data_IF_608634347970
#
_entry.id   IF_608634347970
#
_cell.length_a   1.000
_cell.length_b   1.000
_cell.length_c   1.000
_cell.angle_alpha   90.00
_cell.angle_beta   90.00
_cell.angle_gamma   90.00
#
_symmetry.space_group_name_H-M   'P 1'
#
loop_
_entity.id
_entity.type
_entity.pdbx_description
1 polymer ?
#
# COMPACT_ATOMS: atom_id res chain seq x y z
N UNK A 1 -31.90 -32.49 5.95
CA UNK A 1 -32.29 -31.40 6.46
C UNK A 1 -31.13 -30.29 4.98
N UNK A 2 -31.62 -29.85 3.98
CA UNK A 2 -30.50 -29.25 2.82
C UNK A 2 -30.45 -28.18 3.72
N UNK A 3 -29.12 -27.53 4.01
CA UNK A 3 -29.01 -26.20 4.96
C UNK A 3 -29.44 -25.17 3.99
N UNK A 4 -29.90 -24.23 4.03
CA UNK A 4 -30.33 -22.96 3.04
C UNK A 4 -28.82 -22.19 2.44
N UNK A 5 -28.43 -22.21 1.60
CA UNK A 5 -27.40 -21.40 1.11
C UNK A 5 -28.17 -19.88 1.06
N UNK A 6 -28.02 -19.08 1.91
CA UNK A 6 -28.19 -17.60 1.69
C UNK A 6 -27.12 -16.71 0.82
N UNK A 7 -27.48 -16.52 -0.28
CA UNK A 7 -27.05 -16.17 -1.72
C UNK A 7 -26.87 -14.43 -0.92
N UNK A 8 -25.74 -14.14 0.04
CA UNK A 8 -25.27 -13.09 0.06
C UNK A 8 -25.27 -12.30 -1.51
N UNK A 9 -26.41 -11.69 -1.51
CA UNK A 9 -25.55 -10.24 -2.85
C UNK A 9 -24.48 -9.93 -2.98
N UNK A 10 -23.68 -10.57 -3.21
CA UNK A 10 -22.27 -10.62 -3.61
C UNK A 10 -22.01 -8.76 -4.44
N UNK A 11 -22.15 -8.13 -3.94
CA UNK A 11 -21.93 -6.45 -4.08
C UNK A 11 -20.95 -6.57 -4.94
N UNK A 12 -21.38 -6.38 -6.43
CA UNK A 12 -21.04 -6.31 -8.05
C UNK A 12 -19.96 -5.04 -7.90
N UNK A 13 -19.38 -4.99 -6.90
CA UNK A 13 -17.81 -3.81 -6.97
C UNK A 13 -16.93 -5.08 -7.56
N UNK A 14 -15.94 -4.35 -8.09
CA UNK A 14 -15.18 -5.01 -8.81
C UNK A 14 -14.23 -5.61 -7.59
N UNK A 15 -13.92 -6.89 -7.84
CA UNK A 15 -12.73 -7.15 -6.62
C UNK A 15 -11.05 -6.54 -7.13
N UNK A 16 -10.41 -5.84 -5.81
CA UNK A 16 -9.42 -5.68 -6.15
C UNK A 16 -8.05 -6.34 -7.22
N UNK A 17 -7.29 -6.14 -8.31
CA UNK A 17 -6.59 -6.99 -8.53
C UNK A 17 -5.95 -7.54 -7.68
N UNK A 18 -5.76 -8.94 -8.20
CA UNK A 18 -4.58 -10.18 -7.18
C UNK A 18 -3.17 -9.39 -7.21
N UNK A 19 -2.39 -9.51 -6.19
CA UNK A 19 -1.52 -8.91 -5.73
C UNK A 19 -0.82 -9.38 -7.11
N UNK A 20 -0.69 -10.58 -7.21
CA UNK A 20 -0.34 -11.24 -8.51
C UNK A 20 0.25 -10.23 -10.05
N UNK A 21 -0.97 -9.85 -9.75
CA UNK A 21 -1.03 -8.61 -11.23
C UNK A 21 -0.03 -7.37 -10.88
N UNK A 22 0.71 -7.18 -10.07
CA UNK A 22 1.76 -6.19 -9.61
C UNK A 22 3.33 -6.26 -9.47
N UNK A 23 3.20 -8.23 -9.92
CA UNK A 23 5.04 -8.99 -9.94
C UNK A 23 5.26 -8.45 -11.43
N UNK A 24 6.45 -7.73 -11.72
CA UNK A 24 7.36 -6.98 -12.64
C UNK A 24 8.74 -8.00 -13.11
N UNK A 25 8.78 -8.71 -14.01
CA UNK A 25 9.57 -9.49 -14.62
C UNK A 25 10.75 -9.17 -16.14
N UNK A 26 11.55 -8.16 -15.70
CA UNK A 26 12.27 -8.13 -16.89
C UNK A 26 12.75 -9.05 -17.95
N UNK A 27 12.27 -9.20 -19.29
CA UNK A 27 12.77 -10.34 -20.23
C UNK A 27 11.67 -11.16 -20.62
N UNK A 28 12.19 -12.23 -21.69
CA UNK A 28 11.08 -13.04 -22.40
C UNK A 28 11.27 -14.32 -21.02
N UNK A 29 11.95 -14.15 -19.93
CA UNK A 29 12.27 -14.95 -19.04
C UNK A 29 11.35 -15.37 -18.25
N UNK A 30 10.20 -15.66 -17.90
CA UNK A 30 8.97 -16.54 -17.17
C UNK A 30 9.51 -17.36 -16.06
N UNK A 31 10.90 -16.49 -15.08
CA UNK A 31 11.78 -17.00 -14.16
C UNK A 31 11.23 -15.98 -13.16
N UNK A 32 10.25 -16.94 -12.13
CA UNK A 32 10.19 -15.92 -10.77
C UNK A 32 11.26 -15.14 -9.85
N UNK A 33 12.44 -15.98 -10.32
CA UNK A 33 14.39 -15.78 -9.92
C UNK A 33 14.46 -13.68 -10.25
N UNK A 34 13.83 -13.73 -10.97
CA UNK A 34 14.28 -12.21 -11.45
C UNK A 34 13.70 -11.01 -11.18
N UNK A 35 11.96 -11.13 -10.71
CA UNK A 35 11.36 -9.78 -10.77
C UNK A 35 11.02 -9.44 -9.35
N UNK A 36 10.06 -8.75 -9.18
CA UNK A 36 9.48 -7.82 -8.23
C UNK A 36 8.29 -7.74 -7.79
N UNK A 37 7.55 -7.83 -6.54
CA UNK A 37 6.41 -6.69 -6.79
C UNK A 37 6.67 -5.42 -6.62
N UNK A 38 6.13 -4.55 -7.61
CA UNK A 38 5.95 -3.20 -7.84
C UNK A 38 5.24 -2.63 -7.01
N UNK A 39 4.64 -2.89 -5.84
CA UNK A 39 4.19 -2.18 -4.49
C UNK A 39 5.18 -2.23 -3.76
N UNK A 40 5.69 -3.70 -3.42
CA UNK A 40 6.78 -3.75 -2.38
C UNK A 40 7.92 -3.09 -3.28
N UNK A 41 8.27 -2.88 -4.15
CA UNK A 41 10.30 -2.20 -4.63
C UNK A 41 9.44 -0.63 -4.82
N UNK A 42 8.44 -0.43 -4.55
CA UNK A 42 8.41 1.47 -4.59
C UNK A 42 7.75 1.73 -3.33
N UNK A 43 7.45 1.33 -1.87
CA UNK A 43 8.20 1.43 -0.90
C UNK A 43 9.01 1.05 -0.31
N UNK A 44 9.74 -0.08 -0.75
CA UNK A 44 11.17 -0.04 -0.66
C UNK A 44 12.30 0.81 -0.97
N UNK A 45 11.64 1.73 -2.35
CA UNK A 45 12.87 2.62 -3.06
C UNK A 45 12.40 3.74 -1.91
N UNK A 46 11.24 4.01 -1.61
CA UNK A 46 10.70 5.02 -1.01
C UNK A 46 11.47 5.11 0.07
N UNK A 47 12.49 4.10 1.09
CA UNK A 47 12.99 4.26 2.73
C UNK A 47 12.23 3.61 3.48
N UNK A 48 11.38 2.95 3.03
CA UNK A 48 10.29 2.13 4.02
C UNK A 48 10.04 0.69 4.24
N UNK A 49 10.25 0.20 4.91
CA UNK A 49 10.15 -1.48 4.96
C UNK A 49 9.25 -2.36 5.55
N UNK A 50 8.31 -3.32 4.88
CA UNK A 50 7.23 -3.79 5.46
C UNK A 50 7.70 -5.06 6.25
N UNK A 51 6.32 -4.89 7.31
CA UNK A 51 6.13 -5.67 8.13
C UNK A 51 5.00 -6.67 8.24
N UNK A 52 5.10 -8.06 8.33
CA UNK A 52 3.94 -8.84 8.44
C UNK A 52 3.78 -9.15 10.42
N UNK A 53 3.00 -8.89 10.84
CA UNK A 53 2.57 -9.74 12.09
C UNK A 53 2.52 -11.05 12.22
N UNK A 54 2.04 -11.58 11.18
CA UNK A 54 1.39 -13.08 11.34
C UNK A 54 3.04 -14.14 11.08
N UNK A 55 3.12 -15.00 11.98
CA UNK A 55 4.20 -15.54 12.11
C UNK A 55 4.42 -16.70 11.32
N UNK A 56 3.25 -17.11 10.18
CA UNK A 56 3.33 -17.88 9.24
C UNK A 56 3.67 -17.58 7.82
N UNK A 57 4.89 -17.21 7.70
CA UNK A 57 5.50 -17.25 6.19
C UNK A 57 5.55 -18.78 5.45
N UNK A 58 5.00 -19.60 6.48
CA UNK A 58 4.60 -20.74 5.74
C UNK A 58 3.54 -20.70 4.69
N UNK A 59 3.12 -19.97 4.52
CA UNK A 59 2.23 -19.76 3.24
C UNK A 59 2.92 -19.66 2.09
N UNK A 60 2.52 -20.65 1.14
CA UNK A 60 3.05 -21.02 -0.32
C UNK A 60 2.86 -20.07 -0.94
N UNK A 61 1.65 -19.49 -0.85
CA UNK A 61 1.23 -18.39 -1.86
C UNK A 61 1.22 -17.08 -1.37
N UNK A 62 2.65 -16.42 -1.42
CA UNK A 62 3.12 -15.03 -1.06
C UNK A 62 2.44 -13.95 -1.55
N UNK A 63 1.60 -14.21 -2.55
CA UNK A 63 0.51 -13.19 -3.04
C UNK A 63 -0.49 -12.83 -1.92
N UNK A 64 -0.85 -13.70 -1.14
CA UNK A 64 -2.15 -13.26 -0.19
C UNK A 64 -1.51 -12.25 0.99
N UNK A 65 0.15 -12.73 1.76
CA UNK A 65 0.37 -12.07 2.30
C UNK A 65 0.28 -10.61 2.05
N UNK A 66 0.53 -9.86 0.84
CA UNK A 66 -0.13 -8.69 0.64
C UNK A 66 -0.89 -7.96 0.35
N UNK A 67 -2.01 -9.37 0.54
CA UNK A 67 -3.76 -8.63 0.51
C UNK A 67 -3.95 -8.47 2.32
N UNK A 68 -3.07 -9.10 3.45
CA UNK A 68 -3.57 -9.16 4.77
C UNK A 68 -2.88 -7.83 5.45
N UNK A 69 -3.25 -7.42 6.56
CA UNK A 69 -3.01 -6.24 7.16
C UNK A 69 -1.89 -6.33 7.50
N UNK A 70 -1.13 -5.25 7.03
CA UNK A 70 0.96 -5.05 7.79
C UNK A 70 1.01 -3.48 8.38
N UNK A 71 2.30 -3.33 8.60
CA UNK A 71 2.75 -2.61 9.23
C UNK A 71 3.85 -1.94 8.37
N UNK A 72 3.99 -0.41 8.50
CA UNK A 72 5.76 -0.11 7.36
C UNK A 72 6.77 0.03 8.97
N UNK A 73 8.43 -0.06 8.53
CA UNK A 73 8.99 -0.17 9.50
C UNK A 73 9.66 0.91 8.69
N UNK A 74 11.18 1.62 9.36
CA UNK A 74 12.22 2.90 8.77
C UNK A 74 13.30 2.53 9.66
N UNK A 75 14.39 2.40 9.40
CA UNK A 75 15.87 3.11 10.22
C UNK A 75 14.89 2.31 11.99
N UNK A 76 14.79 1.01 11.65
CA UNK A 76 14.82 -0.12 12.76
C UNK A 76 13.62 0.31 13.74
N UNK A 77 12.45 1.43 13.42
CA UNK A 77 11.46 1.58 14.06
C UNK A 77 10.29 1.42 13.53
N UNK A 78 9.22 0.49 13.98
CA UNK A 78 7.67 0.35 13.48
C UNK A 78 6.89 1.58 13.06
N UNK A 79 6.04 1.53 12.49
CA UNK A 79 4.96 2.35 12.84
C UNK A 79 3.93 1.80 13.59
N UNK A 80 2.90 2.80 14.39
CA UNK A 80 1.77 2.03 14.79
C UNK A 80 0.61 1.16 13.84
N UNK A 81 0.60 2.32 13.38
CA UNK A 81 -0.62 2.10 12.01
C UNK A 81 -0.34 0.50 11.23
N UNK A 82 -1.49 -0.20 11.35
CA UNK A 82 -1.88 -0.90 10.06
C UNK A 82 -2.49 -0.61 9.19
N UNK A 83 -1.94 -0.84 7.86
CA UNK A 83 -3.10 -0.88 6.68
C UNK A 83 -3.47 -1.91 6.26
N UNK A 84 -4.36 -1.81 5.98
CA UNK A 84 -5.43 -2.87 5.38
C UNK A 84 -4.77 -4.05 4.43
N UNK A 85 -3.87 -3.65 3.68
CA UNK A 85 -3.02 -4.66 2.61
C UNK A 85 -1.65 -3.52 2.36
N UNK A 86 -1.08 -4.12 1.50
CA UNK A 86 0.21 -3.55 0.41
C UNK A 86 -0.23 -2.27 -0.30
N UNK A 87 -1.61 -2.33 -1.05
CA UNK A 87 -2.12 -1.34 -1.69
C UNK A 87 -2.52 0.34 -1.05
N UNK A 88 -3.29 -0.21 0.54
CA UNK A 88 -3.40 1.01 1.48
C UNK A 88 -2.16 1.26 1.64
N UNK A 89 -1.04 0.86 2.11
CA UNK A 89 0.39 1.18 2.36
C UNK A 89 0.89 1.92 1.67
N UNK A 90 1.16 1.75 0.28
CA UNK A 90 1.26 2.17 -0.73
C UNK A 90 1.07 3.83 -1.08
N UNK A 91 -0.60 3.44 -1.21
CA UNK A 91 -1.36 5.09 -1.47
C UNK A 91 -0.38 6.05 -0.55
N UNK A 92 -0.63 5.70 0.68
CA UNK A 92 0.05 6.62 1.86
C UNK A 92 1.27 7.02 1.47
N UNK A 93 2.01 6.30 1.00
CA UNK A 93 3.62 6.60 0.79
C UNK A 93 3.46 7.44 -0.17
N UNK A 94 2.80 7.22 -1.36
CA UNK A 94 2.20 8.25 -3.11
C UNK A 94 2.38 9.53 -2.23
N UNK A 95 0.84 9.33 -1.58
CA UNK A 95 0.31 10.40 -0.78
C UNK A 95 1.49 11.59 -0.57
N UNK A 96 2.47 10.98 0.68
CA UNK A 96 3.12 11.82 1.25
C UNK A 96 3.66 12.55 0.29
N UNK A 97 4.45 11.57 -0.90
CA UNK A 97 5.36 12.06 -1.84
C UNK A 97 4.53 13.13 -2.58
N UNK A 98 3.31 13.08 -2.73
CA UNK A 98 2.64 13.91 -4.03
C UNK A 98 2.24 15.04 -3.45
N UNK A 99 1.37 14.82 -2.54
CA UNK A 99 0.56 15.94 -2.00
C UNK A 99 0.20 16.32 -0.34
N UNK A 100 1.53 15.46 0.76
CA UNK A 100 0.74 15.67 1.55
C UNK A 100 2.37 16.91 2.06
N UNK A 101 3.79 16.82 1.67
CA UNK A 101 5.21 17.39 1.64
C UNK A 101 4.41 19.00 1.17
N UNK A 102 3.74 19.29 0.53
CA UNK A 102 3.39 20.56 -0.43
C UNK A 102 2.33 20.91 1.10
N UNK A 103 1.93 20.43 1.94
CA UNK A 103 1.23 21.26 2.63
C UNK A 103 1.42 21.05 4.45
N UNK A 104 2.56 20.17 4.61
CA UNK A 104 3.34 20.10 5.62
C UNK A 104 4.03 21.13 5.96
N UNK A 105 4.45 22.07 4.84
CA UNK A 105 5.02 23.42 5.58
C UNK A 105 3.96 24.36 6.01
N UNK A 106 2.50 24.23 5.90
CA UNK A 106 1.86 24.65 6.39
C UNK A 106 0.96 24.75 7.99
N UNK A 107 0.72 23.43 8.12
CA UNK A 107 0.57 23.17 9.32
C UNK A 107 1.00 21.79 10.13
N UNK A 108 2.00 22.94 11.38
CA UNK A 108 2.43 21.76 12.47
C UNK A 108 1.49 21.67 13.74
N UNK A 109 0.91 20.95 13.36
CA UNK A 109 0.47 20.03 14.72
C UNK A 109 0.00 18.40 14.49
N UNK A 110 0.67 17.56 13.73
CA UNK A 110 0.34 16.41 13.68
C UNK A 110 0.48 15.72 14.99
N UNK A 111 -0.18 15.01 15.63
CA UNK A 111 -0.06 14.03 16.73
C UNK A 111 1.40 13.04 16.50
N UNK A 112 1.53 12.96 17.18
CA UNK A 112 2.76 12.06 16.98
C UNK A 112 2.28 10.75 17.13
N UNK A 113 1.94 9.70 16.12
CA UNK A 113 1.63 8.50 16.66
C UNK A 113 2.98 7.72 16.94
N UNK A 114 2.39 6.57 17.92
CA UNK A 114 3.74 5.56 18.47
C UNK A 114 4.70 4.89 17.14
N UNK A 115 5.95 4.95 17.46
CA UNK A 115 7.23 4.41 17.12
C UNK A 115 7.89 3.19 18.06
N UNK A 116 7.41 2.01 17.00
CA UNK A 116 8.14 0.96 18.58
C UNK A 116 9.23 0.49 17.91
N UNK A 117 10.83 0.31 18.80
CA UNK A 117 11.89 0.01 18.43
C UNK A 117 11.86 -1.48 17.54
N UNK A 118 12.33 -1.90 16.66
CA UNK A 118 12.20 -3.27 16.16
C UNK A 118 13.33 -4.21 16.65
N UNK A 119 13.07 -5.75 17.42
CA UNK A 119 13.99 -6.80 18.02
C UNK A 119 14.83 -7.16 16.69
N UNK A 120 15.89 -8.18 16.91
CA UNK A 120 16.47 -8.72 16.09
C UNK A 120 15.86 -9.47 15.24
N UNK A 121 14.74 -10.58 15.49
CA UNK A 121 14.11 -11.23 15.41
C UNK A 121 13.03 -10.75 14.26
N UNK A 122 12.44 -9.36 14.21
CA UNK A 122 11.44 -8.34 13.27
C UNK A 122 12.22 -7.89 12.54
N UNK A 123 13.73 -7.62 12.58
CA UNK A 123 14.43 -6.74 11.19
C UNK A 123 14.58 -8.20 10.53
N UNK A 124 14.88 -9.61 10.90
CA UNK A 124 15.02 -10.87 10.26
C UNK A 124 14.09 -10.77 9.16
N UNK A 125 12.78 -11.04 9.85
CA UNK A 125 11.62 -10.99 9.24
C UNK A 125 11.27 -10.39 7.88
N UNK A 126 11.65 -8.57 8.48
CA UNK A 126 11.68 -7.80 7.44
C UNK A 126 12.71 -8.01 6.10
N UNK A 127 13.96 -8.51 6.54
CA UNK A 127 14.86 -8.73 5.95
C UNK A 127 14.16 -9.88 4.41
N UNK A 128 13.56 -10.36 5.36
CA UNK A 128 13.23 -11.95 4.57
C UNK A 128 12.02 -11.76 3.46
N UNK A 129 10.83 -10.66 3.95
CA UNK A 129 10.29 -10.12 3.24
C UNK A 129 10.80 -9.27 1.73
N UNK A 130 11.61 -8.75 2.29
CA UNK A 130 12.47 -7.84 1.16
C UNK A 130 13.09 -8.71 0.19
N UNK A 131 13.77 -9.80 0.63
CA UNK A 131 14.36 -10.73 -0.38
C UNK A 131 13.60 -11.80 -1.08
N UNK A 132 12.03 -11.73 -0.42
CA UNK A 132 11.03 -12.88 -1.21
C UNK A 132 10.47 -11.37 -2.06
N UNK A 133 10.18 -10.38 -1.79
CA UNK A 133 9.18 -9.48 -3.28
C UNK A 133 10.21 -8.83 -4.10
N UNK A 134 11.20 -8.65 -3.62
CA UNK A 134 12.15 -8.17 -4.39
C UNK A 134 13.71 -8.47 -4.39
N UNK A 135 13.62 -9.71 -5.68
CA UNK A 135 14.89 -10.19 -6.17
C UNK A 135 15.78 -9.78 -6.83
N UNK A 136 15.54 -8.43 -7.56
CA UNK A 136 16.00 -7.26 -8.26
C UNK A 136 16.12 -6.21 -7.61
N UNK A 137 16.88 -5.77 -6.53
CA UNK A 137 16.77 -4.53 -5.89
C UNK A 137 17.33 -3.43 -7.01
N UNK A 138 18.29 -3.91 -7.69
CA UNK A 138 19.34 -2.74 -8.68
C UNK A 138 18.32 -2.21 -9.34
N UNK A 139 17.81 -3.51 -10.28
CA UNK A 139 16.59 -2.81 -11.03
C UNK A 139 15.54 -2.23 -10.53
N UNK A 140 14.86 -2.32 -9.23
CA UNK A 140 13.89 -1.81 -8.63
C UNK A 140 14.08 -0.43 -8.42
N UNK A 141 15.66 -0.31 -7.58
CA UNK A 141 16.00 0.93 -7.37
C UNK A 141 16.21 2.20 -8.46
N UNK A 142 16.71 1.25 -9.68
CA UNK A 142 16.85 2.00 -10.86
C UNK A 142 15.19 2.26 -11.48
N UNK A 143 14.17 1.65 -10.93
CA UNK A 143 13.15 2.42 -11.73
C UNK A 143 12.15 3.31 -10.82
N UNK A 144 12.61 2.84 -9.57
CA UNK A 144 11.93 3.43 -8.81
C UNK A 144 12.43 4.60 -7.76
N UNK A 145 13.44 4.65 -7.51
CA UNK A 145 14.18 5.33 -7.01
C UNK A 145 13.79 7.00 -7.23
N UNK A 146 13.16 7.90 -6.79
CA UNK A 146 13.55 9.38 -6.71
C UNK A 146 14.65 9.58 -5.67
N UNK A 147 15.39 10.78 -5.99
CA UNK A 147 15.98 11.26 -5.14
C UNK A 147 14.95 12.45 -4.35
N UNK A 148 13.97 12.97 -5.39
CA UNK A 148 13.45 13.98 -4.03
C UNK A 148 12.13 13.15 -3.19
N UNK A 149 12.25 11.68 -3.33
CA UNK A 149 11.42 10.77 -2.69
C UNK A 149 12.73 10.45 -1.61
N UNK A 150 13.78 10.95 -1.02
CA UNK A 150 14.65 10.26 -0.41
C UNK A 150 14.36 11.62 0.74
N UNK A 151 13.26 10.68 1.94
CA UNK A 151 12.53 11.34 3.44
C UNK A 151 14.18 11.44 4.32
N UNK A 152 14.19 12.49 5.10
CA UNK A 152 15.37 12.68 6.21
C UNK A 152 14.54 11.44 7.04
N UNK A 153 15.67 10.78 7.91
CA UNK A 153 16.17 9.30 8.34
C UNK A 153 14.29 9.44 9.01
N UNK A 154 13.89 10.41 9.66
CA UNK A 154 13.33 10.65 11.42
C UNK A 154 12.08 11.23 11.11
N UNK A 155 11.35 11.51 9.80
CA UNK A 155 9.84 12.51 10.22
C UNK A 155 8.89 11.45 10.29
N UNK A 156 8.78 10.98 11.26
CA UNK A 156 7.04 9.98 11.12
C UNK A 156 6.35 10.88 11.04
N UNK A 157 5.94 12.11 11.76
CA UNK A 157 5.73 13.28 12.21
C UNK A 157 5.11 13.23 10.64
N UNK A 158 5.92 13.64 9.46
CA UNK A 158 5.68 14.06 8.03
C UNK A 158 4.36 12.69 7.81
N UNK A 159 4.81 11.39 7.73
CA UNK A 159 3.96 10.23 7.69
C UNK A 159 2.67 10.25 8.31
N UNK A 160 2.37 10.61 9.51
CA UNK A 160 1.03 10.81 10.34
C UNK A 160 0.37 11.54 9.40
N UNK A 161 0.99 12.77 9.62
CA UNK A 161 -0.07 13.94 8.90
C UNK A 161 -0.28 13.73 7.36
N UNK A 162 0.59 12.58 6.17
CA UNK A 162 0.14 11.98 5.50
C UNK A 162 -1.62 10.58 5.46
N UNK A 163 -0.79 10.16 6.24
CA UNK A 163 -2.36 8.78 6.91
C UNK A 163 -3.75 9.88 6.88
N UNK A 164 -3.54 11.01 7.78
CA UNK A 164 -4.46 11.67 8.25
C UNK A 164 -5.08 12.52 6.92
N UNK A 165 -4.49 13.09 6.77
CA UNK A 165 -5.01 13.75 4.72
C UNK A 165 -5.28 13.02 3.94
N UNK A 166 -4.80 11.96 3.61
CA UNK A 166 -5.41 10.79 2.73
C UNK A 166 -6.24 10.50 2.75
N UNK A 167 -7.01 9.85 4.48
CA UNK A 167 -8.20 9.81 5.11
C UNK A 167 -9.75 10.83 3.99
N UNK A 168 -8.77 12.45 5.07
CA UNK A 168 -9.64 13.43 4.90
C UNK A 168 -9.79 13.77 3.35
N UNK A 169 -8.66 13.64 2.85
CA UNK A 169 -8.73 13.51 1.42
C UNK A 169 -9.48 13.22 0.08
N UNK A 170 -9.64 11.36 0.70
CA UNK A 170 -10.65 10.19 0.33
C UNK A 170 -12.17 10.78 0.45
N UNK A 171 -12.49 11.27 1.28
CA UNK A 171 -13.82 11.60 2.41
C UNK A 171 -14.37 12.04 1.66
N UNK A 172 -13.18 13.83 0.95
CA UNK A 172 -13.95 14.46 0.45
C UNK A 172 -13.99 14.44 -1.75
N UNK A 173 -13.00 13.52 -2.02
CA UNK A 173 -13.72 12.99 -3.34
C UNK A 173 -14.71 11.82 -3.76
N UNK A 174 -14.83 11.23 -2.28
CA UNK A 174 -16.07 10.50 -2.32
C UNK A 174 -16.83 11.45 -2.25
N UNK A 175 -16.80 12.33 -1.76
CA UNK A 175 -18.54 13.42 -1.62
C UNK A 175 -18.71 14.26 -3.02
N UNK A 176 -17.35 14.54 -3.57
CA UNK A 176 -17.42 15.23 -4.83
C UNK A 176 -18.14 14.17 -6.09
N UNK A 177 -17.49 12.87 -6.24
CA UNK A 177 -18.03 11.84 -7.14
C UNK A 177 -19.54 11.88 -6.89
N UNK A 178 -19.84 11.47 -5.58
CA UNK A 178 -21.34 10.98 -5.02
C UNK A 178 -22.36 12.26 -5.93
N UNK A 179 -22.00 13.67 -5.24
CA UNK A 179 -22.74 14.84 -6.04
C UNK A 179 -22.68 14.89 -7.45
N UNK A 180 -21.58 14.67 -8.30
CA UNK A 180 -21.31 14.72 -9.91
C UNK A 180 -22.17 13.58 -9.99
N UNK A 181 -22.30 12.14 -10.04
CA UNK A 181 -23.27 11.22 -10.38
C UNK A 181 -24.43 11.89 -11.10
N UNK A 182 -25.36 12.78 -10.54
CA UNK A 182 -26.48 13.47 -11.25
C UNK A 182 -26.31 13.82 -12.62
N UNK A 183 -25.13 14.79 -12.51
CA UNK A 183 -24.40 15.47 -13.52
C UNK A 183 -24.09 14.40 -14.77
N UNK A 184 -23.48 13.24 -14.61
CA UNK A 184 -22.69 12.16 -15.29
C UNK A 184 -24.40 11.46 -15.87
N UNK A 185 -25.14 11.12 -15.36
CA UNK A 185 -25.95 10.69 -15.84
C UNK A 185 -26.86 11.27 -16.69
N UNK A 186 -27.50 12.79 -16.25
CA UNK A 186 -27.71 13.30 -17.55
C UNK A 186 -26.79 13.67 -18.67
N UNK A 187 -25.50 13.73 -18.77
CA UNK A 187 -24.88 13.63 -19.88
C UNK A 187 -24.46 12.05 -20.43
N UNK A 188 -25.35 11.23 -20.21
CA UNK A 188 -24.83 10.15 -20.22
C UNK A 188 -23.85 9.88 -20.47
N UNK A 189 -23.04 9.77 -19.13
CA UNK A 189 -21.55 9.37 -19.27
C UNK A 189 -21.36 8.06 -18.24
N UNK A 190 -22.10 7.75 -17.87
CA UNK A 190 -22.82 6.44 -16.61
C UNK A 190 -24.12 6.16 -17.11
N UNK A 191 -23.79 4.73 -17.61
CA UNK A 191 -25.46 4.32 -17.83
C UNK A 191 -25.44 2.84 -17.48
N UNK A 192 -27.03 2.75 -17.31
CA UNK A 192 -27.31 1.94 -16.57
C UNK A 192 -27.08 0.37 -17.12
N UNK A 193 -26.43 -0.73 -16.22
CA UNK A 193 -26.54 -1.84 -16.68
C UNK A 193 -27.61 -2.52 -16.63
N UNK A 194 -28.05 -3.57 -17.50
CA UNK A 194 -29.38 -3.92 -18.09
C UNK A 194 -29.59 -5.01 -17.02
N UNK A 195 -30.02 -5.68 -15.86
CA UNK A 195 -30.53 -6.48 -15.43
C UNK A 195 -31.06 -7.99 -16.22
#
# INVERSE_FOLDING_TARGET
MPCSSSKSEELLLPRPASSNMYWFCPGQVQNEESGFNVCCARIYSAGFDIYSTEEELSCSDFSELLERPLKLARSKVLFEQEFTNILHALQVVQFLWWKARAQVNSLRVAKRREVWLLSELQQGKIASLKFMFVKDNELANKMFRDERCCLHESDWTEFTFAVDELEHYSRRLQKELVMSLPHWRTQQIIYKVPL
#
